data_IF_452508507845
#
_entry.id   IF_452508507845
#
_cell.length_a   1.000
_cell.length_b   1.000
_cell.length_c   1.000
_cell.angle_alpha   90.00
_cell.angle_beta   90.00
_cell.angle_gamma   90.00
#
_symmetry.space_group_name_H-M   'P 1'
#
loop_
_entity.id
_entity.type
_entity.pdbx_description
1 polymer ?
#
# COMPACT_ATOMS: atom_id res chain seq x y z
N UNK A 1 -39.66 -0.14 48.21
CA UNK A 1 -40.23 -0.49 46.89
C UNK A 1 -39.12 0.57 46.22
N UNK A 2 -37.61 0.36 46.53
CA UNK A 2 -36.87 -0.45 46.05
C UNK A 2 -36.17 0.21 44.00
N UNK A 3 -34.92 0.79 44.11
CA UNK A 3 -34.04 1.11 43.60
C UNK A 3 -33.41 0.24 42.95
N UNK A 4 -33.57 -0.08 41.58
CA UNK A 4 -33.03 -1.00 40.43
C UNK A 4 -31.75 -0.44 40.08
N UNK A 5 -30.41 -0.93 41.73
CA UNK A 5 -29.09 -1.32 41.12
C UNK A 5 -28.83 -2.49 40.42
N UNK A 6 -28.14 -2.47 39.24
CA UNK A 6 -27.60 -3.72 38.53
C UNK A 6 -26.04 -3.85 38.39
N UNK A 7 -26.04 -5.18 38.97
CA UNK A 7 -24.52 -5.15 39.31
C UNK A 7 -23.22 -5.43 38.63
N UNK A 8 -21.81 -4.68 38.89
CA UNK A 8 -21.09 -4.92 38.70
C UNK A 8 -20.43 -6.66 38.79
N UNK A 9 -20.42 -7.28 37.76
CA UNK A 9 -19.86 -8.24 37.90
C UNK A 9 -18.32 -8.52 38.45
N UNK A 10 -18.26 -8.93 39.58
CA UNK A 10 -16.67 -9.21 40.00
C UNK A 10 -16.12 -10.36 39.08
N UNK A 11 -15.08 -10.15 38.45
CA UNK A 11 -13.86 -10.84 38.06
C UNK A 11 -13.48 -12.43 38.76
N UNK A 12 -13.57 -13.15 38.16
CA UNK A 12 -13.16 -14.36 39.14
C UNK A 12 -11.19 -14.53 37.85
N UNK A 13 -10.24 -14.78 39.06
CA UNK A 13 -9.21 -14.57 38.63
C UNK A 13 -8.82 -16.15 38.38
N UNK A 14 -8.31 -16.37 37.26
CA UNK A 14 -7.13 -17.74 37.13
C UNK A 14 -5.84 -17.25 37.58
N UNK A 15 -5.48 -17.91 38.78
CA UNK A 15 -4.29 -17.83 38.99
C UNK A 15 -3.76 -18.81 38.66
N UNK A 16 -2.56 -19.52 38.95
CA UNK A 16 -1.46 -20.37 38.65
C UNK A 16 -1.26 -21.10 37.53
N UNK A 17 0.10 -21.66 36.61
CA UNK A 17 1.39 -21.23 37.63
C UNK A 17 2.28 -20.56 36.11
N UNK A 18 3.32 -19.83 36.46
CA UNK A 18 4.52 -19.69 35.64
C UNK A 18 4.28 -18.05 35.31
N UNK A 19 4.83 -16.83 36.64
CA UNK A 19 5.47 -16.28 36.09
C UNK A 19 7.39 -16.79 36.18
N UNK A 20 7.78 -16.39 35.04
CA UNK A 20 9.17 -15.35 35.82
C UNK A 20 9.86 -15.52 33.66
N UNK A 21 10.61 -14.40 33.68
CA UNK A 21 11.54 -13.40 32.95
C UNK A 21 10.95 -12.85 31.51
N UNK A 22 10.73 -11.51 31.69
CA UNK A 22 11.77 -10.08 31.08
C UNK A 22 11.80 -9.98 29.62
N UNK A 23 11.05 -9.01 29.28
CA UNK A 23 11.29 -8.09 28.43
C UNK A 23 12.93 -8.76 26.90
N UNK A 24 12.39 -9.01 26.21
CA UNK A 24 13.38 -8.92 24.74
C UNK A 24 13.18 -8.21 24.44
N UNK A 25 13.58 -6.57 24.25
CA UNK A 25 13.82 -5.86 23.01
C UNK A 25 14.92 -6.17 22.19
N UNK A 26 14.63 -6.62 20.51
CA UNK A 26 15.79 -7.17 20.26
C UNK A 26 16.16 -6.19 18.91
N UNK A 27 17.33 -5.86 20.09
CA UNK A 27 18.08 -4.95 19.52
C UNK A 27 19.11 -5.76 18.36
N UNK A 28 19.04 -5.49 17.28
CA UNK A 28 20.11 -5.90 15.95
C UNK A 28 21.11 -5.12 16.46
N UNK A 29 22.65 -5.11 17.25
CA UNK A 29 24.05 -4.69 16.66
C UNK A 29 25.00 -5.76 16.51
N UNK A 30 25.80 -4.97 14.70
CA UNK A 30 26.53 -5.53 14.65
C UNK A 30 27.68 -6.75 15.28
N UNK A 31 27.94 -7.56 14.43
CA UNK A 31 28.93 -8.61 15.83
C UNK A 31 30.40 -7.68 15.77
N UNK A 32 31.10 -7.98 16.83
CA UNK A 32 32.82 -7.53 17.38
C UNK A 32 32.76 -6.08 17.70
N UNK A 33 32.13 -5.42 18.84
CA UNK A 33 32.41 -4.40 19.63
C UNK A 33 32.49 -4.51 21.30
N UNK A 34 33.26 -4.79 22.45
CA UNK A 34 33.03 -5.09 23.55
C UNK A 34 33.24 -3.32 23.66
N UNK A 35 31.97 -3.29 25.17
CA UNK A 35 32.14 -1.89 25.30
C UNK A 35 32.41 -2.04 26.86
N UNK A 36 33.35 -1.51 27.29
CA UNK A 36 33.61 -1.15 28.82
C UNK A 36 32.98 -0.48 29.29
N UNK A 37 32.12 -0.87 30.45
CA UNK A 37 31.27 -0.17 31.18
C UNK A 37 32.11 1.22 32.51
N UNK A 38 31.59 2.36 32.05
CA UNK A 38 32.60 3.51 32.83
C UNK A 38 31.11 3.63 33.94
N UNK A 39 31.94 3.94 35.51
CA UNK A 39 30.78 4.44 36.52
C UNK A 39 29.70 5.57 36.87
N UNK A 40 29.22 5.63 37.16
CA UNK A 40 28.51 6.57 38.23
C UNK A 40 27.56 5.92 39.57
N UNK A 41 28.10 6.32 40.42
CA UNK A 41 27.60 5.50 42.00
C UNK A 41 26.85 6.55 42.37
N UNK A 42 26.02 6.19 43.07
CA UNK A 42 25.35 6.61 44.44
C UNK A 42 24.62 5.86 45.41
N UNK A 43 24.86 5.80 46.37
CA UNK A 43 24.28 5.42 47.61
C UNK A 43 24.45 4.11 48.25
N UNK A 44 25.03 3.63 49.15
CA UNK A 44 24.90 3.47 50.92
C UNK A 44 24.00 2.68 51.57
N UNK A 45 24.84 1.18 51.71
CA UNK A 45 24.62 0.72 53.43
C UNK A 45 24.15 -0.80 53.39
N UNK A 46 25.25 -1.47 54.19
CA UNK A 46 25.26 -2.68 55.13
C UNK A 46 26.15 -3.71 54.15
N UNK A 47 26.78 -4.75 54.63
CA UNK A 47 26.82 -5.95 54.83
C UNK A 47 26.88 -6.88 55.50
N UNK A 48 27.29 -7.94 55.50
CA UNK A 48 27.49 -9.46 54.97
C UNK A 48 26.36 -10.52 55.38
N UNK A 49 26.98 -11.59 54.35
CA UNK A 49 27.26 -13.04 55.30
C UNK A 49 27.20 -14.11 53.76
N UNK A 50 28.80 -14.40 54.25
CA UNK A 50 29.52 -15.57 53.29
C UNK A 50 28.71 -17.14 53.90
N UNK A 51 28.40 -17.89 53.34
CA UNK A 51 28.21 -19.28 53.93
C UNK A 51 28.34 -20.08 52.71
N UNK A 52 29.76 -21.17 52.74
CA UNK A 52 30.34 -22.05 52.42
C UNK A 52 29.70 -23.66 52.27
N UNK A 53 29.99 -24.23 51.28
CA UNK A 53 30.17 -25.61 51.05
C UNK A 53 29.28 -26.13 49.84
N UNK A 54 29.92 -26.95 49.23
CA UNK A 54 31.22 -27.65 48.78
C UNK A 54 30.84 -28.63 47.49
N UNK A 55 31.54 -29.04 46.63
CA UNK A 55 31.57 -29.78 45.35
C UNK A 55 31.05 -31.25 45.38
N UNK A 56 30.86 -31.62 44.61
CA UNK A 56 30.32 -32.99 44.23
C UNK A 56 30.75 -33.29 42.99
N UNK A 57 32.01 -34.50 42.42
CA UNK A 57 32.13 -34.84 41.57
C UNK A 57 31.69 -36.20 40.92
N UNK A 58 32.03 -36.13 39.51
CA UNK A 58 31.90 -37.31 39.29
C UNK A 58 30.80 -38.19 38.59
N UNK A 59 30.69 -38.10 37.03
CA UNK A 59 30.59 -39.24 36.37
C UNK A 59 30.71 -39.11 34.90
N UNK A 60 32.15 -39.65 34.29
CA UNK A 60 32.06 -39.50 32.64
C UNK A 60 31.05 -40.50 32.54
N UNK A 61 30.88 -40.41 31.04
CA UNK A 61 31.45 -41.27 29.81
C UNK A 61 31.32 -40.85 28.20
N UNK A 62 32.23 -41.09 27.34
CA UNK A 62 32.80 -40.31 26.58
C UNK A 62 32.00 -40.64 24.73
N UNK A 63 31.99 -40.12 23.86
CA UNK A 63 31.57 -40.36 22.45
C UNK A 63 32.15 -39.41 21.47
N UNK A 64 33.10 -39.82 20.42
CA UNK A 64 34.19 -39.32 20.21
C UNK A 64 33.84 -38.32 18.72
N UNK A 65 34.75 -37.49 18.51
CA UNK A 65 34.68 -36.03 17.61
C UNK A 65 35.34 -36.80 16.06
N UNK A 66 35.46 -36.33 14.89
CA UNK A 66 35.65 -36.31 13.83
C UNK A 66 35.57 -35.16 12.96
N UNK A 67 36.56 -34.43 12.33
CA UNK A 67 36.38 -33.39 12.27
C UNK A 67 36.60 -33.34 10.47
N UNK A 68 36.03 -33.11 9.28
CA UNK A 68 36.30 -32.90 7.95
C UNK A 68 35.64 -31.50 7.50
N UNK A 69 36.64 -30.18 6.98
CA UNK A 69 36.24 -29.24 5.60
C UNK A 69 36.20 -30.04 4.42
N UNK A 70 35.57 -28.80 3.99
CA UNK A 70 35.65 -29.66 2.17
C UNK A 70 35.25 -28.57 1.29
N UNK A 71 36.74 -28.02 1.12
CA UNK A 71 36.77 -26.55 0.14
C UNK A 71 35.82 -26.98 -1.28
N UNK A 72 35.24 -25.39 -1.66
CA UNK A 72 34.97 -25.26 -3.12
C UNK A 72 35.74 -25.69 -4.18
N UNK A 73 35.46 -26.71 -5.56
CA UNK A 73 35.82 -26.03 -6.71
C UNK A 73 35.31 -27.09 -7.29
N UNK A 74 34.28 -27.09 -8.57
CA UNK A 74 34.20 -27.63 -9.36
C UNK A 74 32.73 -28.56 -9.31
N UNK A 75 31.48 -27.92 -9.93
CA UNK A 75 31.08 -28.97 -11.20
C UNK A 75 29.77 -28.02 -12.04
N UNK A 76 30.60 -27.39 -13.24
CA UNK A 76 29.20 -27.13 -14.49
C UNK A 76 29.38 -27.69 -15.43
N UNK A 77 28.30 -28.24 -16.29
CA UNK A 77 28.26 -28.68 -17.25
C UNK A 77 27.63 -30.37 -17.26
N UNK A 78 26.55 -30.23 -17.27
CA UNK A 78 25.98 -31.00 -18.78
C UNK A 78 24.99 -31.29 -19.37
N UNK A 79 24.27 -30.84 -19.95
CA UNK A 79 23.25 -31.20 -20.87
C UNK A 79 22.96 -31.94 -21.63
N UNK A 80 21.88 -32.70 -21.83
CA UNK A 80 21.17 -32.99 -22.92
C UNK A 80 20.22 -34.53 -22.88
N UNK A 81 18.93 -34.04 -22.98
CA UNK A 81 18.06 -34.85 -23.73
C UNK A 81 16.88 -36.03 -23.24
N UNK A 82 15.59 -35.35 -22.76
CA UNK A 82 14.45 -36.22 -23.75
C UNK A 82 13.43 -35.13 -23.51
N UNK A 83 12.86 -35.34 -24.76
CA UNK A 83 11.53 -34.54 -25.31
C UNK A 83 10.23 -35.37 -24.87
N UNK A 84 9.73 -34.00 -24.25
CA UNK A 84 8.44 -34.67 -23.98
C UNK A 84 8.00 -32.68 -24.04
N UNK A 85 6.81 -32.55 -25.54
CA UNK A 85 6.37 -31.49 -25.17
C UNK A 85 5.75 -31.02 -24.52
N UNK A 86 6.17 -30.56 -22.90
CA UNK A 86 5.58 -29.71 -22.17
C UNK A 86 4.66 -28.43 -22.46
N UNK A 87 3.41 -28.67 -22.59
CA UNK A 87 2.50 -26.77 -22.39
C UNK A 87 3.47 -26.51 -21.65
N UNK A 88 3.83 -24.96 -21.90
CA UNK A 88 4.63 -24.43 -21.27
C UNK A 88 3.92 -23.69 -20.21
N UNK A 89 5.66 -24.35 -18.78
CA UNK A 89 5.37 -23.54 -17.55
C UNK A 89 4.92 -22.15 -17.77
N UNK A 90 3.59 -22.05 -17.65
CA UNK A 90 3.24 -21.27 -16.94
C UNK A 90 4.01 -20.48 -15.60
N UNK A 91 4.87 -19.51 -15.69
CA UNK A 91 5.61 -19.78 -14.60
C UNK A 91 4.61 -19.24 -13.32
N UNK A 92 4.06 -20.23 -12.35
CA UNK A 92 3.31 -20.04 -11.38
C UNK A 92 4.18 -18.56 -10.00
N UNK A 93 5.30 -18.21 -10.64
CA UNK A 93 6.14 -17.17 -9.68
C UNK A 93 6.19 -15.75 -10.99
N UNK A 94 5.13 -15.84 -11.35
CA UNK A 94 5.29 -14.23 -12.44
C UNK A 94 5.00 -13.01 -11.30
N UNK A 95 5.25 -12.29 -11.18
CA UNK A 95 5.16 -11.23 -10.63
C UNK A 95 3.91 -10.26 -11.04
N UNK A 96 3.08 -10.34 -10.13
CA UNK A 96 1.47 -9.76 -10.10
C UNK A 96 1.63 -8.66 -10.56
N UNK A 97 1.58 -8.22 -12.08
CA UNK A 97 1.37 -7.01 -12.70
C UNK A 97 -0.26 -6.47 -12.53
N UNK A 98 -0.08 -5.75 -11.43
CA UNK A 98 -1.56 -4.82 -11.20
C UNK A 98 -1.42 -3.87 -11.55
N UNK A 99 -1.69 -3.60 -12.71
CA UNK A 99 -2.17 -2.20 -13.52
C UNK A 99 -3.36 -1.49 -12.42
N UNK A 100 -2.85 -0.28 -12.55
CA UNK A 100 -3.93 1.02 -11.90
C UNK A 100 -4.17 2.43 -12.23
N UNK A 101 -4.68 2.90 -12.02
CA UNK A 101 -4.87 4.48 -12.31
C UNK A 101 -5.25 5.26 -11.10
N UNK A 102 -4.61 6.10 -10.42
CA UNK A 102 -4.43 6.87 -9.25
C UNK A 102 -4.40 8.18 -9.56
N UNK A 103 -5.17 9.58 -9.54
CA UNK A 103 -4.70 10.58 -9.60
C UNK A 103 -5.27 11.45 -8.39
N UNK A 104 -4.57 12.43 -8.50
CA UNK A 104 -4.75 13.11 -6.87
C UNK A 104 -4.16 14.64 -7.45
N UNK A 105 -5.61 15.93 -7.42
CA UNK A 105 -5.46 17.11 -8.11
C UNK A 105 -5.82 18.16 -6.95
N UNK A 106 -5.19 18.92 -6.68
CA UNK A 106 -4.89 19.91 -5.98
C UNK A 106 -6.20 21.27 -6.63
N UNK A 107 -7.15 21.92 -5.95
CA UNK A 107 -7.87 22.74 -6.46
C UNK A 107 -8.24 23.95 -5.13
N UNK A 108 -9.02 24.91 -5.67
CA UNK A 108 -8.85 26.10 -4.51
C UNK A 108 -10.05 25.57 -3.48
N UNK A 109 -9.08 25.89 -2.42
CA UNK A 109 -9.92 25.09 -0.99
C UNK A 109 -9.74 23.71 -0.42
N UNK A 110 -9.09 23.06 -1.88
CA UNK A 110 -9.10 21.19 -0.72
C UNK A 110 -8.24 20.78 -2.25
N UNK A 111 -8.76 19.35 -1.97
CA UNK A 111 -7.75 18.26 -3.00
C UNK A 111 -9.25 17.17 -3.62
N UNK A 112 -8.60 16.37 -4.75
CA UNK A 112 -9.59 15.96 -5.48
C UNK A 112 -8.58 14.59 -5.17
N UNK A 113 -9.55 13.73 -4.96
CA UNK A 113 -8.51 12.19 -5.22
C UNK A 113 -9.59 11.09 -6.15
N UNK A 114 -8.46 10.65 -6.93
CA UNK A 114 -9.64 9.33 -7.74
C UNK A 114 -8.85 8.44 -7.98
N UNK A 115 -9.63 7.33 -8.17
CA UNK A 115 -9.21 5.84 -8.71
C UNK A 115 -9.89 4.83 -9.18
N UNK A 116 -9.68 4.34 -10.22
CA UNK A 116 -10.21 3.15 -10.82
C UNK A 116 -10.76 1.65 -10.19
N UNK A 117 -11.25 0.48 -10.00
CA UNK A 117 -11.92 -0.03 -9.04
C UNK A 117 -11.02 -1.52 -9.74
N UNK A 118 -10.69 -1.75 -10.87
CA UNK A 118 -10.56 -3.06 -10.95
C UNK A 118 -8.34 -3.61 -10.52
N UNK A 119 -9.02 -4.25 -10.02
CA UNK A 119 -7.48 -5.42 -9.56
C UNK A 119 -7.44 -6.70 -10.36
N UNK A 120 -6.35 -6.40 -11.58
CA UNK A 120 -6.10 -7.40 -12.22
C UNK A 120 -4.65 -8.49 -11.86
N UNK A 121 -4.76 -9.50 -12.20
CA UNK A 121 -3.67 -10.33 -12.09
C UNK A 121 -3.28 -10.69 -13.47
N UNK A 122 -1.80 -10.25 -13.94
CA UNK A 122 -1.89 -9.97 -15.21
C UNK A 122 -3.23 -9.67 -16.46
N UNK A 123 -4.02 -10.76 -16.93
CA UNK A 123 -4.70 -10.83 -17.84
C UNK A 123 -6.48 -10.79 -17.14
N UNK A 124 -6.13 -11.91 -16.20
CA UNK A 124 -7.48 -12.06 -15.28
C UNK A 124 -7.72 -11.06 -14.40
N UNK A 125 -9.39 -10.62 -14.50
CA UNK A 125 -9.74 -9.52 -13.28
C UNK A 125 -10.04 -10.16 -12.15
N UNK A 126 -9.08 -10.22 -11.15
CA UNK A 126 -9.50 -10.23 -9.51
C UNK A 126 -10.35 -10.15 -9.03
N UNK A 127 -10.29 -8.65 -9.09
CA UNK A 127 -11.70 -7.75 -8.53
C UNK A 127 -12.27 -6.45 -9.23
N UNK A 128 -13.59 -6.87 -9.89
CA UNK A 128 -13.80 -5.22 -10.18
C UNK A 128 -14.45 -3.83 -9.92
N UNK A 129 -14.28 -4.11 -8.41
CA UNK A 129 -14.92 -3.08 -7.80
C UNK A 129 -14.03 -2.30 -6.33
N UNK A 130 -12.73 -3.16 -6.27
CA UNK A 130 -11.84 -2.46 -5.44
C UNK A 130 -11.43 -1.11 -4.88
N UNK A 131 -11.62 -0.84 -3.69
CA UNK A 131 -11.31 0.71 -3.25
C UNK A 131 -10.10 0.41 -3.00
N UNK A 132 -9.45 1.65 -3.66
CA UNK A 132 -7.51 1.95 -3.93
C UNK A 132 -7.96 3.09 -3.28
N UNK A 133 -9.17 4.07 -2.40
CA UNK A 133 -8.48 5.23 -2.07
C UNK A 133 -9.16 4.87 -0.17
N UNK A 134 -7.94 4.94 0.06
CA UNK A 134 -8.27 4.37 2.01
C UNK A 134 -8.07 5.66 2.66
N UNK A 135 -8.64 5.65 3.68
CA UNK A 135 -9.02 6.45 4.87
C UNK A 135 -7.33 6.24 5.46
N UNK A 136 -6.80 7.51 5.94
CA UNK A 136 -6.04 7.40 6.93
C UNK A 136 -6.47 8.04 8.20
N UNK A 137 -7.01 9.07 7.84
CA UNK A 137 -7.34 9.85 9.07
C UNK A 137 -8.28 10.53 8.64
N UNK A 138 -9.26 11.20 9.32
CA UNK A 138 -11.10 12.51 8.73
C UNK A 138 -10.25 12.92 7.97
N UNK A 139 -9.12 13.85 8.09
CA UNK A 139 -8.33 14.77 7.16
C UNK A 139 -7.31 14.29 5.59
N UNK A 140 -6.96 13.28 5.89
CA UNK A 140 -6.07 12.41 4.93
C UNK A 140 -6.55 11.24 4.39
N UNK A 141 -6.13 10.96 3.16
CA UNK A 141 -7.06 9.87 2.48
C UNK A 141 -5.21 9.49 1.61
N UNK A 142 -5.21 7.93 0.93
CA UNK A 142 -4.15 7.51 0.09
C UNK A 142 -4.85 6.81 -0.93
N UNK A 143 -3.94 7.12 -2.16
CA UNK A 143 -4.37 6.26 -2.78
C UNK A 143 -3.12 4.98 -3.58
N UNK A 144 -4.07 3.94 -3.33
CA UNK A 144 -2.85 2.94 -3.54
C UNK A 144 -2.94 2.14 -4.83
N UNK A 145 -1.62 2.44 -5.31
CA UNK A 145 -1.06 1.52 -6.44
C UNK A 145 0.08 0.50 -6.60
N UNK A 146 0.29 -0.59 -7.54
CA UNK A 146 1.33 -1.58 -7.07
C UNK A 146 0.85 -3.04 -6.29
N UNK A 147 1.77 -3.52 -5.68
CA UNK A 147 1.15 -4.47 -4.76
C UNK A 147 -0.12 -4.36 -4.18
N UNK A 148 -1.32 -4.75 -4.10
CA UNK A 148 -2.78 -4.66 -3.35
C UNK A 148 -2.42 -4.81 -1.84
N UNK A 149 -1.07 -6.37 -1.67
CA UNK A 149 -1.06 -6.42 -0.30
C UNK A 149 -0.04 -5.42 0.53
N UNK A 150 1.33 -5.25 -0.08
CA UNK A 150 2.01 -3.94 0.65
C UNK A 150 1.50 -2.24 0.68
N UNK A 151 0.74 -2.21 0.15
CA UNK A 151 0.14 -0.69 -0.26
C UNK A 151 -1.16 -1.08 1.23
N UNK A 152 -1.74 -2.11 0.87
CA UNK A 152 -2.57 -2.50 2.58
C UNK A 152 -1.79 -2.09 3.65
N UNK A 153 -0.81 -3.07 3.45
CA UNK A 153 -0.12 -3.40 4.78
C UNK A 153 -0.24 -1.85 5.19
N UNK A 154 1.17 -1.33 4.76
CA UNK A 154 1.62 -0.25 4.39
C UNK A 154 0.84 1.08 5.47
N UNK A 155 -0.72 0.89 4.60
CA UNK A 155 -2.03 1.61 4.62
C UNK A 155 -2.11 1.60 6.58
N UNK A 156 -2.29 -0.02 6.67
CA UNK A 156 -2.53 -0.21 7.74
C UNK A 156 -1.97 0.40 9.14
N UNK A 157 -0.38 0.15 8.88
CA UNK A 157 0.51 0.98 9.64
C UNK A 157 0.85 2.08 10.44
N UNK A 158 0.24 2.93 8.51
CA UNK A 158 0.59 4.32 9.13
C UNK A 158 -1.13 4.82 9.89
N UNK A 159 -2.12 4.48 9.16
CA UNK A 159 -3.19 4.54 10.03
C UNK A 159 -2.77 4.45 11.76
N UNK A 160 -2.37 3.36 11.99
CA UNK A 160 -1.81 2.46 13.40
C UNK A 160 -1.31 4.17 14.05
N UNK A 161 -0.02 4.51 13.43
CA UNK A 161 0.66 5.45 14.13
C UNK A 161 0.00 6.82 14.12
N UNK A 162 -0.64 7.39 12.74
CA UNK A 162 -1.54 8.70 12.96
C UNK A 162 -2.50 8.53 14.26
N UNK A 163 -3.15 7.27 14.42
CA UNK A 163 -3.66 7.21 15.49
C UNK A 163 -3.21 7.31 16.68
N UNK A 164 -2.49 6.76 17.03
CA UNK A 164 -1.47 6.89 18.16
C UNK A 164 -1.02 8.47 18.14
N UNK A 165 -0.47 9.13 17.45
CA UNK A 165 0.10 10.42 17.02
C UNK A 165 -1.28 11.52 17.70
N UNK A 166 -2.62 11.19 16.65
CA UNK A 166 -3.62 12.12 16.92
C UNK A 166 -3.84 11.93 18.61
N UNK A 167 -4.00 10.84 19.37
CA UNK A 167 -4.11 10.60 20.96
C UNK A 167 -3.12 11.47 21.46
N UNK A 168 -1.64 11.31 20.99
CA UNK A 168 -0.92 12.06 22.28
C UNK A 168 -0.37 13.20 21.98
N UNK A 169 -0.88 13.95 21.23
CA UNK A 169 -0.73 15.24 20.68
C UNK A 169 -2.12 16.18 20.81
N UNK A 170 -3.01 15.19 20.72
CA UNK A 170 -4.75 15.84 20.99
C UNK A 170 -5.28 16.72 19.49
N UNK A 171 -4.63 16.61 18.57
CA UNK A 171 -4.13 17.34 17.70
C UNK A 171 -4.75 16.43 16.21
N UNK A 172 -5.53 16.81 14.89
CA UNK A 172 -5.28 16.07 13.64
C UNK A 172 -4.02 16.01 12.92
N UNK A 173 -3.70 14.95 12.82
CA UNK A 173 -2.01 14.72 11.65
C UNK A 173 -2.34 15.83 10.80
N UNK A 174 -1.18 16.38 10.30
CA UNK A 174 -1.15 17.00 8.93
C UNK A 174 -0.14 16.19 7.90
N UNK A 175 -0.95 16.60 6.73
CA UNK A 175 -0.99 16.01 5.51
C UNK A 175 0.80 15.53 5.16
N UNK A 176 1.94 16.37 5.79
CA UNK A 176 3.28 16.50 5.87
C UNK A 176 3.74 15.04 6.47
N UNK A 177 3.09 15.02 7.71
CA UNK A 177 3.76 13.95 9.09
C UNK A 177 3.07 12.42 8.08
N UNK A 178 1.91 12.75 7.35
CA UNK A 178 1.23 11.46 7.13
C UNK A 178 2.39 10.85 5.82
N UNK A 179 2.69 11.94 4.75
CA UNK A 179 3.76 11.78 4.01
C UNK A 179 5.08 11.19 4.50
N UNK A 180 5.60 11.82 5.30
CA UNK A 180 6.92 11.62 5.39
C UNK A 180 6.52 9.91 6.57
N UNK A 181 5.44 9.45 7.51
CA UNK A 181 5.62 8.30 7.21
C UNK A 181 5.43 7.35 6.44
N UNK A 182 4.56 7.64 5.64
CA UNK A 182 4.83 6.51 4.00
C UNK A 182 5.68 6.61 3.25
N UNK A 183 6.80 7.57 3.23
CA UNK A 183 7.92 7.78 2.60
C UNK A 183 9.11 7.10 3.46
N UNK A 184 9.05 6.92 4.87
CA UNK A 184 9.87 5.95 5.74
C UNK A 184 9.47 4.52 5.68
N UNK A 185 8.78 3.68 5.36
CA UNK A 185 8.06 2.84 5.36
C UNK A 185 7.89 2.17 4.25
N UNK A 186 7.95 3.01 3.17
CA UNK A 186 8.34 2.54 1.86
C UNK A 186 9.62 2.54 1.23
N UNK A 187 10.68 3.73 1.38
CA UNK A 187 11.79 3.81 1.83
C UNK A 187 13.00 2.79 2.36
N UNK A 188 12.58 2.38 3.43
CA UNK A 188 13.31 1.17 4.16
C UNK A 188 13.01 -0.24 3.45
N UNK A 189 12.19 -0.55 3.14
CA UNK A 189 11.37 -1.80 2.39
C UNK A 189 11.70 -1.60 0.41
N UNK A 190 12.48 -0.67 0.04
CA UNK A 190 12.24 -0.45 -1.45
C UNK A 190 12.25 -1.61 -2.15
N UNK A 191 13.06 -2.45 -1.76
CA UNK A 191 13.66 -3.87 -2.74
C UNK A 191 12.92 -4.57 -2.54
N UNK A 192 11.91 -4.45 -0.88
CA UNK A 192 10.68 -5.77 -1.30
C UNK A 192 9.40 -5.26 -1.09
N UNK A 193 9.32 -4.17 -1.10
CA UNK A 193 7.77 -3.54 -1.51
C UNK A 193 7.39 -2.64 -3.06
N UNK A 194 6.69 -3.16 -3.33
CA UNK A 194 6.37 -2.24 -4.64
C UNK A 194 4.81 -1.98 -4.47
N UNK A 195 5.15 -0.67 -3.78
CA UNK A 195 4.05 0.53 -3.46
C UNK A 195 4.36 1.74 -3.98
N UNK A 196 2.96 2.26 -4.86
CA UNK A 196 3.32 3.51 -5.52
C UNK A 196 2.04 3.97 -4.53
N UNK A 197 1.84 5.31 -4.18
CA UNK A 197 1.05 5.62 -3.25
C UNK A 197 0.81 7.68 -3.78
N UNK A 198 -0.29 8.01 -3.46
CA UNK A 198 -0.66 9.46 -3.34
C UNK A 198 -1.21 9.73 -2.14
N UNK A 199 -0.70 10.58 -1.81
CA UNK A 199 -1.42 11.09 -0.17
C UNK A 199 -2.34 12.28 -0.77
N UNK A 200 -3.51 12.02 -0.24
CA UNK A 200 -3.95 13.71 -0.66
C UNK A 200 -4.66 14.02 0.65
N UNK A 201 -4.61 14.89 0.88
CA UNK A 201 -5.46 15.93 2.26
C UNK A 201 -5.44 17.28 2.73
N UNK A 202 -6.11 17.12 3.30
CA UNK A 202 -6.41 19.03 4.12
C UNK A 202 -6.14 19.54 5.44
N UNK A 203 -5.30 20.42 5.56
CA UNK A 203 -4.44 20.73 6.77
C UNK A 203 -4.83 21.96 7.04
N UNK A 204 -5.28 22.60 8.54
CA UNK A 204 -5.47 23.86 8.86
C UNK A 204 -4.29 24.97 8.69
N UNK A 205 -3.09 24.12 8.43
CA UNK A 205 -1.87 25.51 7.90
C UNK A 205 -1.64 25.75 7.06
N UNK A 206 -1.98 24.35 5.84
CA UNK A 206 -0.63 24.69 4.39
C UNK A 206 -2.19 24.42 3.59
N UNK A 207 -3.48 23.88 4.18
CA UNK A 207 -4.68 23.82 3.22
C UNK A 207 -4.49 22.27 2.43
N UNK A 208 -4.99 22.38 1.32
CA UNK A 208 -5.13 21.37 -0.05
C UNK A 208 -3.75 20.69 -0.06
N UNK A 209 -3.61 19.91 0.02
CA UNK A 209 -1.80 19.32 -0.38
C UNK A 209 -2.05 17.56 -0.98
N UNK A 210 -1.12 17.77 -2.30
CA UNK A 210 -1.03 16.09 -2.49
C UNK A 210 0.59 16.17 -2.60
N UNK A 211 0.75 14.59 -2.07
CA UNK A 211 2.19 14.08 -1.95
C UNK A 211 2.35 12.99 -2.55
N UNK A 212 3.00 12.77 -3.72
CA UNK A 212 3.70 11.58 -4.58
C UNK A 212 4.20 10.48 -4.27
N UNK A 213 4.66 9.60 -3.92
CA UNK A 213 5.71 8.81 -3.31
C UNK A 213 5.87 7.36 -4.24
N UNK A 214 6.42 7.87 -4.96
CA UNK A 214 6.72 6.55 -6.59
C UNK A 214 7.45 5.39 -5.79
N UNK A 215 7.25 4.24 -6.41
CA UNK A 215 8.20 2.81 -5.46
C UNK A 215 9.40 3.25 -4.97
N UNK A 216 10.51 4.12 -5.92
CA UNK A 216 11.73 4.43 -4.97
C UNK A 216 11.70 5.16 -3.19
N UNK A 217 10.27 5.19 -3.35
CA UNK A 217 10.74 6.23 -1.59
C UNK A 217 10.66 7.21 -1.50
N UNK A 218 10.84 8.26 -2.30
CA UNK A 218 11.21 9.18 -2.36
C UNK A 218 9.61 9.80 -2.09
N UNK A 219 9.51 11.52 -1.62
CA UNK A 219 8.31 12.34 -1.59
C UNK A 219 8.43 13.72 -2.17
N UNK A 220 7.30 13.84 -3.33
CA UNK A 220 7.07 14.78 -3.76
C UNK A 220 6.05 15.20 -3.90
N UNK A 221 5.73 16.81 -3.27
CA UNK A 221 5.23 17.65 -3.64
C UNK A 221 4.44 18.30 -4.38
N UNK A 222 3.15 18.19 -5.15
CA UNK A 222 3.13 18.24 -6.83
C UNK A 222 1.76 18.69 -6.58
N UNK A 223 1.25 20.21 -7.56
CA UNK A 223 -0.03 20.52 -7.66
C UNK A 223 -1.19 19.40 -7.82
N UNK A 224 -0.60 18.04 -8.57
CA UNK A 224 -1.14 17.12 -9.19
C UNK A 224 -0.44 16.11 -9.19
N UNK A 225 -0.74 14.44 -9.01
CA UNK A 225 -0.15 13.57 -8.96
C UNK A 225 -0.93 12.57 -9.83
N UNK A 226 0.05 11.65 -10.46
CA UNK A 226 -0.82 10.53 -11.44
C UNK A 226 0.29 9.77 -10.95
N UNK A 227 -0.41 8.42 -11.33
CA UNK A 227 0.57 6.90 -10.60
C UNK A 227 -0.29 5.62 -10.92
N UNK A 228 0.34 4.74 -11.29
CA UNK A 228 -0.06 3.23 -11.36
C UNK A 228 0.17 3.19 -13.17
N UNK A 229 0.25 1.81 -13.59
CA UNK A 229 -0.30 1.50 -15.65
C UNK A 229 -0.80 3.03 -16.24
N UNK A 230 -1.79 3.44 -15.70
CA UNK A 230 -2.64 4.17 -16.56
C UNK A 230 -2.05 5.47 -16.73
N UNK A 231 -1.27 5.80 -15.37
CA UNK A 231 -0.82 7.43 -15.60
C UNK A 231 0.16 7.65 -16.94
N UNK A 232 1.19 6.33 -17.15
CA UNK A 232 1.47 6.16 -18.92
C UNK A 232 0.55 7.48 -19.75
N UNK A 233 -0.34 7.02 -20.07
CA UNK A 233 -1.43 7.84 -20.86
C UNK A 233 -1.97 8.88 -20.84
N UNK A 234 -1.84 9.63 -19.58
CA UNK A 234 -2.33 10.62 -19.04
C UNK A 234 -1.62 12.03 -19.22
N UNK A 235 -0.54 11.89 -19.21
CA UNK A 235 0.87 12.86 -18.52
C UNK A 235 0.24 13.80 -19.75
N UNK A 236 0.01 13.93 -21.04
CA UNK A 236 -0.06 14.98 -22.37
C UNK A 236 -1.72 15.23 -21.98
N UNK A 237 -2.64 14.87 -21.42
CA UNK A 237 -3.88 15.26 -21.19
C UNK A 237 -3.77 16.38 -19.64
N UNK A 238 -3.16 15.76 -18.64
CA UNK A 238 -2.68 16.92 -17.64
C UNK A 238 -2.24 18.07 -17.95
N UNK A 239 -1.11 18.01 -18.93
CA UNK A 239 -0.03 19.05 -19.28
C UNK A 239 -0.93 20.31 -19.55
N UNK A 240 -1.99 20.02 -20.80
CA UNK A 240 -2.47 20.75 -21.59
C UNK A 240 -3.94 21.21 -20.76
N UNK A 241 -4.36 20.20 -20.08
CA UNK A 241 -6.30 20.75 -19.54
C UNK A 241 -6.27 21.17 -17.60
N UNK A 242 -5.06 20.51 -17.32
CA UNK A 242 -4.83 21.21 -15.48
C UNK A 242 -4.49 22.82 -15.83
N UNK A 243 -5.31 23.48 -14.72
CA UNK A 243 -5.08 24.89 -14.95
C UNK A 243 -4.33 25.17 -13.00
N UNK A 244 -3.96 25.77 -12.89
CA UNK A 244 -3.58 26.53 -11.64
C UNK A 244 -5.58 27.48 -11.06
N UNK A 245 -5.40 27.04 -9.89
CA UNK A 245 -6.86 27.36 -9.18
C UNK A 245 -8.65 27.22 -9.61
N UNK A 246 -8.73 26.04 -10.19
CA UNK A 246 -9.68 25.14 -10.41
C UNK A 246 -10.06 25.32 -9.31
N UNK A 247 -11.99 25.36 -9.51
CA UNK A 247 -12.64 25.36 -8.46
C UNK A 247 -12.95 23.78 -8.42
N UNK A 248 -13.33 23.59 -7.04
CA UNK A 248 -14.54 22.14 -6.80
C UNK A 248 -14.68 21.06 -7.88
N UNK A 249 -15.49 21.83 -8.65
CA UNK A 249 -16.59 21.18 -9.59
C UNK A 249 -15.71 21.16 -10.64
N UNK A 250 -15.23 22.12 -11.20
CA UNK A 250 -14.01 21.86 -12.43
C UNK A 250 -13.21 20.79 -12.15
N UNK A 251 -12.33 20.69 -10.68
CA UNK A 251 -11.90 19.52 -10.37
C UNK A 251 -12.07 18.06 -10.64
N UNK A 252 -13.55 18.42 -10.28
CA UNK A 252 -14.28 16.76 -9.67
C UNK A 252 -14.47 16.22 -11.43
N UNK A 253 -14.86 17.34 -12.39
CA UNK A 253 -15.25 16.85 -14.00
C UNK A 253 -13.90 16.50 -14.32
N UNK A 254 -12.82 17.38 -14.00
CA UNK A 254 -11.46 17.27 -15.10
C UNK A 254 -11.10 15.30 -14.28
N UNK A 255 -10.80 15.49 -12.91
CA UNK A 255 -10.69 14.18 -11.98
C UNK A 255 -11.26 12.82 -12.83
N UNK A 256 -12.61 13.18 -13.14
CA UNK A 256 -13.21 11.79 -13.57
C UNK A 256 -13.46 11.57 -15.23
N UNK A 257 -12.86 12.92 -16.31
CA UNK A 257 -12.23 12.76 -17.30
C UNK A 257 -10.95 12.55 -17.33
N UNK A 258 -9.81 12.29 -16.67
CA UNK A 258 -8.84 11.95 -16.64
C UNK A 258 -8.40 10.13 -16.49
N UNK A 259 -9.55 10.03 -15.74
CA UNK A 259 -9.57 8.60 -15.00
C UNK A 259 -10.33 7.94 -16.08
N UNK A 260 -11.60 7.96 -16.27
CA UNK A 260 -12.23 7.53 -17.67
C UNK A 260 -11.36 7.54 -19.37
N UNK A 261 -10.66 8.61 -18.96
CA UNK A 261 -9.51 8.03 -20.82
C UNK A 261 -8.28 6.96 -20.20
N UNK A 262 -7.99 7.03 -18.55
CA UNK A 262 -6.73 6.04 -18.27
C UNK A 262 -7.73 4.43 -18.37
N UNK A 263 -8.88 4.65 -18.11
CA UNK A 263 -9.23 2.98 -17.77
C UNK A 263 -10.04 2.51 -19.43
N UNK A 264 -10.30 3.91 -20.66
CA UNK A 264 -10.74 3.15 -21.56
C UNK A 264 -8.93 2.89 -22.80
N UNK A 265 -7.91 3.13 -22.32
CA UNK A 265 -6.55 2.67 -22.55
C UNK A 265 -5.76 1.73 -22.22
N UNK A 266 -5.89 1.76 -20.25
CA UNK A 266 -5.29 1.01 -19.78
C UNK A 266 -5.78 -0.33 -19.56
N UNK A 267 -5.85 -1.77 -20.23
CA UNK A 267 -6.50 -3.08 -20.20
C UNK A 267 -6.39 -3.30 -18.41
N UNK A 268 -5.53 -3.22 -17.74
CA UNK A 268 -5.12 -3.18 -16.49
C UNK A 268 -6.15 -2.55 -15.18
N UNK A 269 -6.68 -0.85 -15.53
CA UNK A 269 -7.60 -0.10 -15.46
C UNK A 269 -8.77 -0.52 -15.56
N UNK A 270 -10.35 -0.25 -14.81
CA UNK A 270 -11.57 -0.39 -15.26
C UNK A 270 -12.15 -0.09 -14.21
N UNK A 271 -13.21 -0.64 -14.47
CA UNK A 271 -14.73 -0.74 -13.84
C UNK A 271 -15.54 1.00 -13.45
N UNK A 272 -15.08 1.08 -11.98
CA UNK A 272 -16.03 2.22 -11.80
C UNK A 272 -14.48 3.97 -11.59
N UNK A 273 -14.88 4.67 -11.16
CA UNK A 273 -14.50 5.82 -10.87
C UNK A 273 -14.91 6.09 -9.49
N UNK A 274 -14.15 6.40 -8.87
CA UNK A 274 -14.43 6.52 -7.20
C UNK A 274 -13.74 8.25 -6.84
N UNK A 275 -14.61 8.81 -6.25
CA UNK A 275 -13.55 10.15 -6.64
C UNK A 275 -13.74 10.22 -4.77
N UNK A 276 -12.70 11.42 -4.12
CA UNK A 276 -12.70 11.27 -2.71
C UNK A 276 -12.16 13.30 -3.12
N UNK A 277 -13.58 13.81 -2.20
CA UNK A 277 -13.02 15.50 -2.23
C UNK A 277 -13.02 15.87 -0.43
N UNK A 278 -12.02 16.40 -0.60
CA UNK A 278 -11.34 16.91 0.74
C UNK A 278 -11.52 17.91 1.09
N UNK A 279 -11.87 19.02 2.03
CA UNK A 279 -11.67 20.31 2.24
C UNK A 279 -12.13 20.76 3.66
N UNK A 280 -12.05 21.98 3.91
CA UNK A 280 -11.81 22.26 4.83
C UNK A 280 -13.38 21.95 5.51
N UNK A 281 -14.70 22.02 5.09
CA UNK A 281 -15.67 21.22 5.67
C UNK A 281 -16.26 19.92 5.95
N UNK A 282 -15.52 19.11 5.51
CA UNK A 282 -15.21 17.81 5.71
C UNK A 282 -14.85 16.88 4.30
N UNK A 283 -15.61 15.79 4.19
CA UNK A 283 -15.01 15.01 3.43
C UNK A 283 -16.17 14.17 2.19
N UNK A 284 -15.77 14.45 1.08
CA UNK A 284 -17.29 13.89 0.14
C UNK A 284 -16.87 12.37 -0.84
N UNK A 285 -17.62 11.73 -1.20
CA UNK A 285 -17.19 10.59 -1.45
C UNK A 285 -18.20 10.58 -2.81
N UNK A 286 -17.76 10.48 -3.93
CA UNK A 286 -18.68 9.87 -5.21
C UNK A 286 -18.03 8.67 -6.11
N UNK A 287 -19.42 8.20 -6.67
CA UNK A 287 -19.35 7.14 -7.01
C UNK A 287 -20.02 7.23 -8.45
N UNK A 288 -19.26 6.98 -9.39
CA UNK A 288 -19.53 7.05 -10.72
C UNK A 288 -19.46 5.83 -11.45
N UNK A 289 -20.61 4.97 -11.78
CA UNK A 289 -20.52 3.34 -12.65
C UNK A 289 -20.28 3.98 -14.30
N UNK A 290 -19.56 3.09 -14.49
CA UNK A 290 -18.87 2.72 -15.80
C UNK A 290 -19.84 3.41 -16.77
N UNK A 291 -21.22 2.77 -16.89
CA UNK A 291 -22.05 3.04 -17.78
C UNK A 291 -22.46 5.01 -17.80
N UNK A 292 -21.99 5.48 -16.69
CA UNK A 292 -22.26 6.45 -16.90
C UNK A 292 -20.76 7.82 -17.51
N UNK A 293 -19.43 6.97 -17.65
CA UNK A 293 -18.80 7.28 -17.94
C UNK A 293 -18.82 8.00 -19.58
N UNK A 294 -18.07 9.12 -20.16
CA UNK A 294 -17.90 9.14 -20.86
C UNK A 294 -17.07 8.38 -22.18
N UNK A 295 -17.56 7.88 -22.95
CA UNK A 295 -17.10 6.79 -24.11
C UNK A 295 -16.19 7.57 -24.83
N UNK A 296 -15.30 6.97 -25.19
CA UNK A 296 -13.93 7.64 -25.64
C UNK A 296 -13.53 6.65 -27.43
N UNK A 297 -12.85 7.43 -27.79
CA UNK A 297 -12.90 6.40 -29.75
C UNK A 297 -12.95 5.06 -30.06
N UNK A 298 -12.38 4.21 -29.00
CA UNK A 298 -12.51 2.49 -28.95
C UNK A 298 -13.50 2.00 -28.33
N UNK A 299 -14.03 2.73 -27.61
CA UNK A 299 -15.75 2.23 -26.94
C UNK A 299 -16.61 2.56 -27.64
N UNK A 300 -16.86 3.72 -28.77
CA UNK A 300 -17.47 4.29 -29.67
C UNK A 300 -17.88 2.45 -30.82
N UNK A 301 -19.07 2.22 -30.61
CA UNK A 301 -19.42 1.34 -31.76
C UNK A 301 -19.18 2.10 -33.11
N UNK A 302 -18.00 1.19 -33.64
CA UNK A 302 -17.61 1.20 -34.92
C UNK A 302 -18.38 1.49 -36.40
N UNK A 303 -19.19 2.55 -36.61
CA UNK A 303 -19.69 3.16 -37.42
C UNK A 303 -18.85 2.79 -38.45
N UNK A 304 -19.72 1.59 -39.73
CA UNK A 304 -19.07 1.22 -40.84
C UNK A 304 -18.00 0.41 -41.16
N UNK A 305 -18.06 -0.49 -40.56
CA UNK A 305 -17.10 -1.50 -40.31
C UNK A 305 -17.55 -2.38 -42.08
N UNK A 306 -16.21 -2.61 -42.71
CA UNK A 306 -16.51 -3.22 -44.00
C UNK A 306 -17.38 -3.93 -44.45
N UNK A 307 -17.67 -4.69 -43.66
CA UNK A 307 -19.03 -5.34 -43.54
C UNK A 307 -20.10 -4.72 -43.97
N UNK A 308 -20.39 -4.29 -42.82
CA UNK A 308 -21.78 -3.33 -42.90
C UNK A 308 -21.91 -2.61 -44.65
N UNK A 309 -20.80 -1.69 -44.89
CA UNK A 309 -21.13 -1.23 -45.83
C UNK A 309 -21.03 -2.48 -46.87
N UNK A 310 -20.26 -3.77 -47.19
CA UNK A 310 -20.44 -4.53 -48.12
C UNK A 310 -21.93 -5.03 -48.10
N UNK A 311 -22.40 -5.30 -47.07
CA UNK A 311 -24.01 -5.73 -46.69
C UNK A 311 -24.70 -4.77 -47.47
N UNK A 312 -24.93 -3.62 -47.71
CA UNK A 312 -25.76 -2.73 -47.81
C UNK A 312 -25.60 -2.59 -49.49
N UNK A 313 -24.34 -3.42 -50.00
CA UNK A 313 -23.93 -3.38 -51.64
C UNK A 313 -25.41 -4.25 -52.04
N UNK A 314 -25.98 -5.23 -51.85
CA UNK A 314 -26.57 -6.42 -52.53
C UNK A 314 -28.30 -5.76 -52.76
N UNK A 315 -28.41 -5.71 -53.54
CA UNK A 315 -29.73 -5.08 -54.07
C UNK A 315 -30.63 -6.18 -53.87
N UNK A 316 -31.80 -6.48 -53.18
CA UNK A 316 -32.87 -7.70 -53.23
C UNK A 316 -32.90 -8.02 -54.62
N UNK A 317 -32.98 -9.47 -54.96
CA UNK A 317 -33.18 -9.69 -56.04
C UNK A 317 -34.59 -8.97 -56.20
N UNK A 318 -35.05 -7.76 -57.06
CA UNK A 318 -36.38 -7.93 -57.46
C UNK A 318 -37.39 -8.84 -58.15
N UNK A 319 -38.06 -9.23 -57.20
CA UNK A 319 -39.45 -9.82 -57.66
C UNK A 319 -39.92 -9.71 -58.71
N UNK A 320 -40.13 -10.52 -59.73
CA UNK A 320 -41.15 -10.05 -60.98
C UNK A 320 -42.18 -10.43 -61.02
#
# INVERSE_FOLDING_TARGET
MEGCSVPIRKTRVYTDHLRENLRTIVIFTRPGQVATSASCSFLRGRPPLASRVSPVASRQSPLAAAPLGFSATDMDAALMGSSSVAMGDIPTTGEHRMGTTIVGVCYDGGVVLAADSRTSTGMYVANRASDKITQLTDNVYVCRSGSAADTQVISDYVRYFLHQHTIQLAQPATVKVTANLIRLLAYQNKNMLQAGMIVGGWDKYEGGQIFSVPLGGTILRQPFAIGGSGSSYLYGLLDHEWKEGMSQEEAEKFVVKVVSLAIARDGASGGVVRTVTINADGVSRKFYPGDKLPLWHEEIEPQNSLLDILAAGNPEPMVQ
#
